data_IF_869630398936
#
_entry.id   IF_869630398936
#
_cell.length_a   1.000
_cell.length_b   1.000
_cell.length_c   1.000
_cell.angle_alpha   90.00
_cell.angle_beta   90.00
_cell.angle_gamma   90.00
#
_symmetry.space_group_name_H-M   'P 1'
#
loop_
_entity.id
_entity.type
_entity.pdbx_description
1 polymer ?
#
# COMPACT_ATOMS: atom_id res chain seq x y z
N UNK A 1 -2.74 59.66 -49.19
CA UNK A 1 -1.68 58.48 -49.96
C UNK A 1 -1.00 57.91 -48.84
N UNK A 2 -0.79 56.60 -48.63
CA UNK A 2 -0.05 56.09 -48.04
C UNK A 2 -0.43 55.90 -46.15
N UNK A 3 -1.12 54.91 -46.10
CA UNK A 3 -0.70 53.51 -45.62
C UNK A 3 0.42 53.18 -44.69
N UNK A 4 0.08 52.00 -43.62
CA UNK A 4 -0.74 50.94 -43.39
C UNK A 4 0.10 51.31 -41.34
N UNK A 5 -0.71 50.33 -41.03
CA UNK A 5 -0.99 49.25 -40.87
C UNK A 5 -2.10 48.35 -40.15
N UNK A 6 -2.85 47.84 -39.86
CA UNK A 6 -4.26 47.33 -39.27
C UNK A 6 -3.31 46.51 -38.08
N UNK A 7 -4.33 46.74 -36.62
CA UNK A 7 -4.43 45.68 -35.29
C UNK A 7 -5.38 44.73 -36.19
N UNK A 8 -5.09 43.45 -36.34
CA UNK A 8 -5.90 42.22 -36.49
C UNK A 8 -6.10 41.97 -35.45
N UNK A 9 -7.94 41.92 -34.92
CA UNK A 9 -8.31 41.09 -34.24
C UNK A 9 -8.59 40.29 -34.61
N UNK A 10 -8.20 38.94 -33.94
CA UNK A 10 -8.66 37.34 -33.68
C UNK A 10 -9.77 37.47 -32.62
N UNK A 11 -11.11 36.95 -32.88
CA UNK A 11 -12.25 36.77 -32.03
C UNK A 11 -12.94 35.10 -32.64
N UNK A 12 -12.87 34.56 -31.24
CA UNK A 12 -13.06 33.35 -31.33
C UNK A 12 -12.54 31.65 -31.80
N UNK A 13 -12.48 30.82 -31.25
CA UNK A 13 -13.81 30.05 -30.75
C UNK A 13 -13.19 29.27 -29.42
N UNK A 14 -14.70 29.06 -28.94
CA UNK A 14 -14.40 28.41 -27.79
C UNK A 14 -14.35 26.85 -27.62
N UNK A 15 -13.90 26.37 -27.08
CA UNK A 15 -13.30 25.04 -27.07
C UNK A 15 -13.48 25.18 -25.30
N UNK A 16 -14.28 24.51 -25.10
CA UNK A 16 -14.39 24.39 -23.70
C UNK A 16 -13.57 22.70 -23.40
N UNK A 17 -12.51 22.91 -23.01
CA UNK A 17 -11.96 21.41 -22.85
C UNK A 17 -12.90 21.34 -21.27
N UNK A 18 -13.22 20.02 -22.07
CA UNK A 18 -13.62 19.54 -20.48
C UNK A 18 -12.76 18.47 -19.90
N UNK A 19 -12.07 19.37 -18.84
CA UNK A 19 -11.14 18.58 -18.44
C UNK A 19 -12.34 17.94 -17.99
N UNK A 20 -11.93 16.66 -18.06
CA UNK A 20 -12.41 15.39 -16.91
C UNK A 20 -12.25 15.11 -15.54
N UNK A 21 -12.37 16.00 -14.74
CA UNK A 21 -12.09 15.80 -13.30
C UNK A 21 -12.14 14.57 -13.16
N UNK A 22 -11.22 13.66 -13.96
CA UNK A 22 -10.80 11.72 -13.18
C UNK A 22 -10.88 12.22 -11.53
N UNK A 23 -11.79 11.84 -11.03
CA UNK A 23 -11.88 12.03 -9.42
C UNK A 23 -10.18 11.74 -9.08
N UNK A 24 -9.47 12.69 -8.94
CA UNK A 24 -8.17 11.64 -7.87
C UNK A 24 -8.17 11.20 -6.61
N UNK A 25 -8.81 9.84 -6.65
CA UNK A 25 -8.88 9.18 -5.58
C UNK A 25 -7.29 9.06 -5.27
N UNK A 26 -7.72 10.16 -3.88
CA UNK A 26 -6.74 10.28 -2.96
C UNK A 26 -6.46 9.53 -1.97
N UNK A 27 -6.22 7.77 -1.95
CA UNK A 27 -6.34 6.94 -1.42
C UNK A 27 -4.59 7.36 -0.56
N UNK A 28 -4.55 6.87 0.89
CA UNK A 28 -3.00 7.37 1.30
C UNK A 28 -1.72 5.91 0.83
N UNK A 29 -1.22 6.43 -0.29
CA UNK A 29 -0.45 5.60 -0.91
C UNK A 29 0.66 5.37 -0.14
N UNK A 30 0.84 4.68 0.58
CA UNK A 30 2.39 4.06 1.83
C UNK A 30 3.29 3.07 0.83
N UNK A 31 2.95 2.94 -0.63
CA UNK A 31 3.44 2.28 -1.57
C UNK A 31 4.22 3.57 -2.81
N UNK A 32 5.01 2.42 -3.51
CA UNK A 32 5.55 3.62 -4.56
C UNK A 32 4.59 3.24 -5.74
N UNK A 33 4.44 4.01 -7.09
CA UNK A 33 3.81 4.62 -8.31
C UNK A 33 3.34 3.57 -8.88
N UNK A 34 4.00 2.17 -8.38
CA UNK A 34 3.59 1.06 -9.01
C UNK A 34 2.89 0.25 -7.69
N UNK A 35 3.08 0.48 -6.86
CA UNK A 35 1.88 -0.63 -5.84
C UNK A 35 3.16 -1.43 -5.07
N UNK A 36 4.34 -1.16 -4.62
CA UNK A 36 5.17 -1.54 -4.53
C UNK A 36 5.42 -1.40 -2.89
N UNK A 37 5.53 -1.94 -1.99
CA UNK A 37 6.27 -1.50 -0.65
C UNK A 37 7.28 -2.30 -0.25
N UNK A 38 8.79 -1.15 -0.34
CA UNK A 38 10.05 -1.91 -0.17
C UNK A 38 10.43 -0.89 1.04
N UNK A 39 10.72 -2.35 1.91
CA UNK A 39 12.05 -1.24 3.14
C UNK A 39 13.40 -2.45 3.77
N UNK A 40 14.03 -1.27 3.30
CA UNK A 40 15.25 -1.68 3.34
C UNK A 40 16.26 -0.95 4.66
N UNK A 41 17.07 -1.93 5.46
CA UNK A 41 17.97 -1.33 6.55
C UNK A 41 18.82 -1.84 6.83
N UNK A 42 19.65 -1.02 6.99
CA UNK A 42 21.08 -0.92 6.96
C UNK A 42 21.94 -0.55 8.41
N UNK A 43 22.43 -1.87 8.58
CA UNK A 43 23.16 -1.43 10.44
C UNK A 43 24.60 -1.42 10.41
N UNK A 44 25.52 -0.92 10.34
CA UNK A 44 26.87 -1.08 9.82
C UNK A 44 27.72 -0.34 11.36
N UNK A 45 26.83 0.67 12.51
CA UNK A 45 27.58 1.11 13.36
C UNK A 45 27.53 0.11 14.59
N UNK A 46 28.45 -0.30 15.58
CA UNK A 46 28.65 -0.79 16.36
C UNK A 46 27.35 -0.89 17.61
N UNK A 47 26.98 -1.81 18.11
CA UNK A 47 26.49 -1.57 19.59
C UNK A 47 25.29 -1.00 18.88
N UNK A 48 24.46 -0.79 18.32
CA UNK A 48 23.03 -0.08 17.53
C UNK A 48 22.26 -0.74 17.40
N UNK A 49 20.63 0.01 17.14
CA UNK A 49 19.37 -1.08 16.92
C UNK A 49 19.42 0.39 15.56
N UNK A 50 18.63 -0.19 14.42
CA UNK A 50 18.00 0.34 13.34
C UNK A 50 16.89 -0.19 12.86
N UNK A 51 15.63 0.04 13.07
CA UNK A 51 14.66 -0.25 12.20
C UNK A 51 13.70 0.68 11.75
N UNK A 52 13.09 -0.10 10.66
CA UNK A 52 11.91 1.07 9.28
C UNK A 52 10.79 -0.44 9.39
N UNK A 53 9.90 0.47 9.12
CA UNK A 53 8.78 -0.48 9.02
C UNK A 53 7.67 0.49 8.12
N UNK A 54 7.30 -0.23 7.01
CA UNK A 54 6.20 0.83 6.44
C UNK A 54 4.76 -0.74 6.01
N UNK A 55 3.85 0.17 6.75
CA UNK A 55 2.47 -1.06 6.25
C UNK A 55 1.48 -0.21 4.91
N UNK A 56 1.42 -0.85 4.18
CA UNK A 56 0.67 -0.13 3.45
C UNK A 56 -0.76 -0.82 2.60
N UNK A 57 -1.45 -0.08 2.25
CA UNK A 57 -3.02 -0.39 1.33
C UNK A 57 -2.48 0.10 0.12
N UNK A 58 -3.10 -0.53 -0.75
CA UNK A 58 -2.46 -0.74 -2.29
C UNK A 58 -3.78 -0.90 -2.82
N UNK A 59 -4.34 -0.30 -4.23
CA UNK A 59 -4.80 -0.56 -5.08
C UNK A 59 -4.67 -1.04 -6.61
N UNK A 60 -4.69 -2.05 -7.29
CA UNK A 60 -4.51 -2.07 -8.92
C UNK A 60 -5.93 -2.52 -9.60
N UNK A 61 -6.26 -1.38 -10.34
CA UNK A 61 -7.23 -2.24 -11.11
C UNK A 61 -6.80 -2.14 -12.34
N UNK A 62 -5.45 -2.74 -12.89
CA UNK A 62 -4.95 -3.24 -14.09
C UNK A 62 -5.06 -4.57 -14.34
N UNK A 63 -4.58 -4.96 -15.77
CA UNK A 63 -4.42 -6.23 -15.73
C UNK A 63 -3.11 -6.55 -15.85
N UNK A 64 -2.24 -6.39 -14.93
CA UNK A 64 -1.54 -6.84 -14.56
C UNK A 64 -1.12 -6.46 -13.11
N UNK A 65 -0.83 -7.28 -12.20
CA UNK A 65 -0.96 -7.74 -10.61
C UNK A 65 0.76 -7.93 -10.21
N UNK A 66 1.42 -7.09 -10.26
CA UNK A 66 2.82 -7.19 -10.08
C UNK A 66 3.63 -6.50 -9.20
N UNK A 67 2.58 -6.57 -7.72
CA UNK A 67 3.29 -5.56 -6.62
C UNK A 67 4.15 -6.46 -5.90
N UNK A 68 5.25 -5.70 -5.59
CA UNK A 68 6.43 -6.24 -4.47
C UNK A 68 6.04 -5.65 -3.46
N UNK A 69 6.26 -6.73 -2.27
CA UNK A 69 6.43 -6.14 -0.42
C UNK A 69 7.78 -7.19 -0.22
N UNK A 70 9.11 -6.07 -0.12
CA UNK A 70 9.87 -6.61 0.40
C UNK A 70 10.44 -5.64 1.63
N UNK A 71 10.69 -6.75 2.67
CA UNK A 71 11.46 -6.37 3.33
C UNK A 71 12.89 -6.75 3.86
N UNK A 72 14.01 -6.23 3.46
CA UNK A 72 15.59 -6.32 3.71
C UNK A 72 16.66 -5.56 4.47
N UNK A 73 16.65 -6.49 5.62
CA UNK A 73 17.60 -6.13 6.67
C UNK A 73 19.05 -6.50 6.70
N UNK A 74 20.38 -5.82 6.98
CA UNK A 74 21.38 -6.24 6.84
C UNK A 74 21.99 -5.63 7.87
N UNK A 75 22.81 -6.26 8.49
CA UNK A 75 23.79 -5.50 9.57
C UNK A 75 24.86 -5.94 9.61
N UNK A 76 26.34 -5.56 10.24
CA UNK A 76 27.83 -6.26 10.07
C UNK A 76 28.20 -4.77 10.96
N UNK A 77 29.39 -5.95 11.90
CA UNK A 77 29.95 -5.32 13.24
C UNK A 77 30.16 -6.18 14.16
N UNK A 78 29.41 -5.38 15.52
CA UNK A 78 29.40 -5.83 16.52
C UNK A 78 27.96 -5.51 17.37
N UNK A 79 27.75 -6.24 17.76
CA UNK A 79 26.21 -6.13 18.70
C UNK A 79 25.02 -5.46 18.43
N UNK A 80 24.74 -5.50 16.97
CA UNK A 80 24.04 -4.40 16.30
C UNK A 80 22.47 -5.11 16.31
N UNK A 81 21.19 -4.60 16.73
CA UNK A 81 19.77 -5.05 16.46
C UNK A 81 19.71 -4.35 14.92
N UNK A 82 19.17 -5.23 14.05
CA UNK A 82 18.25 -4.42 12.74
C UNK A 82 17.46 -5.08 12.45
N UNK A 83 16.09 -4.48 12.22
CA UNK A 83 14.84 -4.78 11.80
C UNK A 83 14.02 -4.23 10.70
N UNK A 84 13.62 -5.05 9.71
CA UNK A 84 12.96 -4.48 8.07
C UNK A 84 11.44 -5.00 8.01
N UNK A 85 10.41 -4.26 8.32
CA UNK A 85 9.42 -4.63 8.21
C UNK A 85 8.28 -3.93 7.44
N UNK A 86 7.90 -4.95 6.26
CA UNK A 86 7.11 -4.54 5.04
C UNK A 86 5.62 -5.15 5.08
N UNK A 87 4.70 -4.49 5.03
CA UNK A 87 3.13 -5.46 5.32
C UNK A 87 2.55 -4.71 4.22
N UNK A 88 1.65 -5.49 3.57
CA UNK A 88 0.88 -5.09 2.45
C UNK A 88 -0.29 -5.35 2.18
N UNK A 89 -1.63 -4.71 1.99
CA UNK A 89 -2.82 -5.20 1.98
C UNK A 89 -3.13 -4.64 0.48
N UNK A 90 -3.05 -5.63 -0.68
CA UNK A 90 -3.49 -5.36 -1.98
C UNK A 90 -4.88 -5.52 -2.18
N UNK A 91 -5.61 -4.65 -2.50
CA UNK A 91 -6.26 -4.87 -3.64
C UNK A 91 -6.37 -4.86 -5.05
N UNK A 92 -6.99 -5.37 -5.36
CA UNK A 92 -7.09 -6.30 -7.02
C UNK A 92 -8.23 -6.09 -7.30
N UNK A 93 -8.73 -4.92 -8.11
CA UNK A 93 -9.69 -4.86 -8.50
C UNK A 93 -9.84 -5.19 -10.27
N UNK A 94 -11.24 -6.28 -10.38
CA UNK A 94 -11.09 -6.67 -11.66
C UNK A 94 -10.51 -7.98 -12.10
N UNK A 95 -10.15 -8.32 -13.34
CA UNK A 95 -10.02 -9.71 -13.81
C UNK A 95 -8.23 -9.72 -13.87
N UNK A 96 -7.58 -9.19 -13.73
CA UNK A 96 -5.99 -9.39 -14.23
C UNK A 96 -5.50 -10.80 -14.97
N UNK A 97 -4.85 -10.35 -16.40
CA UNK A 97 -4.77 -11.71 -17.16
C UNK A 97 -3.17 -11.74 -16.68
N UNK A 98 -2.01 -10.93 -16.34
CA UNK A 98 -1.11 -11.25 -15.45
C UNK A 98 -1.10 -11.03 -14.40
N UNK A 99 -0.66 -12.14 -13.36
CA UNK A 99 -0.80 -12.41 -12.20
C UNK A 99 0.49 -13.27 -11.66
N UNK A 100 1.53 -11.89 -10.82
CA UNK A 100 2.22 -12.39 -10.35
C UNK A 100 3.19 -11.62 -9.52
N UNK A 101 2.15 -11.50 -8.03
CA UNK A 101 2.69 -10.90 -6.73
C UNK A 101 4.05 -11.02 -6.16
N UNK A 102 4.81 -10.46 -5.65
CA UNK A 102 5.75 -11.05 -4.93
C UNK A 102 6.34 -10.74 -3.62
N UNK A 103 5.88 -11.75 -2.46
CA UNK A 103 6.43 -11.07 -1.17
C UNK A 103 8.28 -11.68 -0.85
N UNK A 104 9.13 -10.94 -0.38
CA UNK A 104 10.10 -11.27 0.20
C UNK A 104 10.91 -10.95 1.58
N UNK A 105 11.17 -11.67 2.27
CA UNK A 105 12.22 -11.11 3.68
C UNK A 105 13.45 -11.47 3.36
N UNK A 106 14.32 -10.67 3.70
CA UNK A 106 15.80 -11.24 3.68
C UNK A 106 16.27 -10.56 5.13
N UNK A 107 16.91 -11.43 5.95
CA UNK A 107 17.93 -10.45 6.86
C UNK A 107 19.19 -11.51 6.92
N UNK A 108 20.24 -10.50 6.79
CA UNK A 108 21.71 -11.17 6.86
C UNK A 108 22.50 -10.47 7.47
N UNK A 109 23.35 -11.02 8.31
CA UNK A 109 24.15 -10.58 9.32
C UNK A 109 25.72 -10.76 8.36
N UNK A 110 25.93 -9.99 7.92
CA UNK A 110 27.83 -9.92 6.99
C UNK A 110 28.65 -9.43 7.89
N UNK A 111 29.79 -10.48 7.95
CA UNK A 111 30.98 -10.55 8.46
C UNK A 111 30.71 -9.53 9.98
N UNK A 112 29.54 -10.03 11.08
CA UNK A 112 29.27 -9.72 12.41
C UNK A 112 29.36 -10.44 13.46
N UNK A 113 29.90 -10.30 14.59
CA UNK A 113 29.74 -10.58 15.67
C UNK A 113 28.61 -10.35 16.53
N UNK A 114 27.94 -10.94 17.18
CA UNK A 114 27.03 -11.80 17.97
C UNK A 114 25.19 -10.25 17.18
N UNK A 115 25.14 -9.81 16.30
CA UNK A 115 23.78 -9.19 15.76
C UNK A 115 22.73 -10.12 15.56
N UNK A 116 21.65 -9.29 15.27
CA UNK A 116 20.33 -9.60 15.69
C UNK A 116 20.01 -9.16 14.95
N UNK A 117 19.31 -9.79 13.24
CA UNK A 117 18.81 -8.84 12.43
C UNK A 117 17.38 -9.85 12.10
N UNK A 118 16.72 -9.48 11.61
CA UNK A 118 15.01 -9.62 11.23
C UNK A 118 14.42 -8.86 10.32
N UNK A 119 13.94 -9.56 9.79
CA UNK A 119 13.49 -9.20 8.52
C UNK A 119 11.70 -9.73 8.13
N UNK A 120 10.96 -8.74 7.88
CA UNK A 120 9.57 -9.42 8.29
C UNK A 120 8.36 -8.91 6.97
N UNK A 121 8.37 -10.01 6.32
CA UNK A 121 7.42 -9.17 4.75
C UNK A 121 5.85 -10.27 5.16
N UNK A 122 5.19 -9.42 5.12
CA UNK A 122 3.67 -10.21 5.24
C UNK A 122 2.69 -9.16 3.88
N UNK A 123 2.04 -9.73 2.98
CA UNK A 123 1.48 -9.46 1.77
C UNK A 123 0.40 -10.16 1.74
N UNK A 124 -1.08 -9.81 2.48
CA UNK A 124 -2.37 -9.90 2.02
C UNK A 124 -3.20 -9.72 0.85
N UNK A 125 -3.61 -10.30 -0.03
CA UNK A 125 -4.23 -10.29 -1.57
C UNK A 125 -5.72 -10.16 -1.30
N UNK A 126 -6.44 -9.11 -1.54
CA UNK A 126 -8.27 -9.24 -1.40
C UNK A 126 -8.58 -8.59 -2.86
N UNK A 127 -9.31 -9.95 -3.49
CA UNK A 127 -9.46 -9.31 -4.98
C UNK A 127 -11.10 -9.10 -4.92
N UNK A 128 -11.67 -7.68 -4.75
CA UNK A 128 -13.11 -7.47 -4.55
C UNK A 128 -13.37 -7.72 -6.33
N UNK A 129 -14.84 -7.79 -6.90
CA UNK A 129 -15.34 -7.79 -8.42
C UNK A 129 -15.98 -6.31 -8.72
N UNK A 130 -15.76 -5.50 -7.44
CA UNK A 130 -16.47 -3.70 -7.52
C UNK A 130 -15.10 -3.15 -7.13
N UNK A 131 -15.72 -1.44 -7.66
CA UNK A 131 -14.15 -0.71 -6.74
C UNK A 131 -14.35 -0.67 -5.20
N UNK A 132 -13.24 -0.46 -4.88
CA UNK A 132 -13.54 -0.07 -3.15
C UNK A 132 -13.33 0.58 -3.19
N UNK A 133 -13.61 1.74 -2.39
CA UNK A 133 -13.48 3.48 -1.32
C UNK A 133 -13.21 3.32 -0.33
N UNK A 134 -12.06 3.28 0.57
CA UNK A 134 -12.01 3.49 1.72
C UNK A 134 -12.33 4.64 2.17
N UNK A 135 -13.23 4.69 3.38
CA UNK A 135 -13.65 5.85 4.04
C UNK A 135 -12.94 6.85 4.59
N UNK A 136 -12.76 8.02 4.91
CA UNK A 136 -11.80 8.13 6.17
C UNK A 136 -11.28 8.39 7.41
N UNK A 137 -12.12 7.37 7.60
CA UNK A 137 -12.28 6.70 9.18
C UNK A 137 -11.47 5.33 9.11
N UNK A 138 -11.52 4.93 7.39
CA UNK A 138 -10.61 3.50 7.43
C UNK A 138 -9.05 3.93 7.69
N UNK A 139 -9.17 4.81 6.40
CA UNK A 139 -7.69 5.79 6.30
C UNK A 139 -6.83 5.75 7.35
N UNK A 140 -7.74 6.60 8.76
CA UNK A 140 -7.29 7.00 9.98
C UNK A 140 -6.80 6.04 10.92
N UNK A 141 -7.55 5.18 10.92
CA UNK A 141 -7.55 3.61 11.70
C UNK A 141 -6.12 2.79 10.84
N UNK A 142 -5.72 2.75 9.39
CA UNK A 142 -5.01 2.34 9.08
C UNK A 142 -4.00 2.91 9.10
N UNK A 143 -3.93 4.01 8.96
CA UNK A 143 -2.28 5.09 9.43
C UNK A 143 -2.29 5.25 10.99
N UNK A 144 -3.43 4.77 11.86
CA UNK A 144 -2.46 4.26 13.24
C UNK A 144 -2.11 2.85 13.41
N UNK A 145 -2.33 2.06 12.76
CA UNK A 145 -1.59 0.76 12.46
C UNK A 145 -0.85 0.10 12.20
N UNK A 146 -0.40 1.34 11.23
CA UNK A 146 1.11 1.23 10.37
C UNK A 146 2.17 2.32 11.94
N UNK A 147 1.37 3.30 12.59
CA UNK A 147 2.35 4.08 13.43
C UNK A 147 2.79 2.43 13.78
N UNK A 148 1.45 1.61 14.57
CA UNK A 148 2.27 0.71 15.52
C UNK A 148 3.02 -0.24 15.20
N UNK A 149 2.95 -0.72 13.46
CA UNK A 149 3.81 -1.99 13.18
C UNK A 149 5.38 -0.98 12.82
N UNK A 150 5.23 0.27 12.84
CA UNK A 150 6.44 1.18 13.57
C UNK A 150 7.39 1.03 14.79
N UNK A 151 6.16 1.33 15.69
CA UNK A 151 6.70 1.04 17.08
C UNK A 151 7.51 -0.12 17.83
N UNK A 152 6.32 -1.31 16.96
CA UNK A 152 6.66 -2.77 17.11
C UNK A 152 7.71 -3.15 16.41
N UNK A 153 8.10 -2.27 15.43
CA UNK A 153 9.59 -2.43 14.22
C UNK A 153 10.90 -1.98 15.38
N UNK A 154 10.86 -1.04 16.30
CA UNK A 154 11.44 0.03 16.94
C UNK A 154 11.80 -0.91 18.65
N UNK A 155 11.01 -2.23 18.95
CA UNK A 155 10.72 -2.58 19.93
C UNK A 155 11.91 -3.50 20.43
N UNK A 156 12.19 -3.58 21.31
CA UNK A 156 13.58 -4.75 22.26
C UNK A 156 12.69 -5.93 22.60
N UNK A 157 11.65 -5.90 22.02
CA UNK A 157 11.16 -7.56 22.35
C UNK A 157 11.52 -8.55 21.84
N UNK A 158 11.43 -10.01 22.02
CA UNK A 158 11.64 -11.44 20.85
C UNK A 158 11.32 -11.30 20.13
N UNK A 159 12.13 -11.50 18.69
CA UNK A 159 11.19 -11.30 17.54
C UNK A 159 9.89 -12.20 17.00
N UNK A 160 10.07 -13.28 17.70
CA UNK A 160 8.73 -14.67 18.16
C UNK A 160 7.50 -13.70 18.18
N UNK A 161 7.41 -13.15 19.14
CA UNK A 161 6.85 -11.84 19.89
C UNK A 161 6.05 -11.03 18.41
N UNK A 162 7.53 -10.39 18.39
CA UNK A 162 7.24 -9.19 17.64
C UNK A 162 6.93 -9.16 16.14
N UNK A 163 7.09 -11.11 15.42
CA UNK A 163 6.08 -11.42 14.52
C UNK A 163 4.70 -11.91 14.48
N UNK A 164 4.31 -12.14 16.16
CA UNK A 164 2.90 -12.28 16.32
C UNK A 164 2.55 -10.93 16.47
N UNK A 165 2.69 -9.86 16.62
CA UNK A 165 2.08 -8.65 16.96
C UNK A 165 1.73 -7.95 15.53
N UNK A 166 3.36 -8.07 14.94
CA UNK A 166 3.32 -7.41 13.62
C UNK A 166 1.82 -8.82 12.41
N UNK A 167 1.83 -10.14 12.83
CA UNK A 167 0.25 -10.72 12.41
C UNK A 167 -0.47 -9.61 12.65
N UNK A 168 -0.79 -9.70 14.32
CA UNK A 168 -1.99 -9.06 14.75
C UNK A 168 -2.60 -7.56 14.22
N UNK A 169 -1.40 -6.62 13.75
CA UNK A 169 -1.47 -5.32 13.14
C UNK A 169 -1.75 -6.15 11.49
N UNK A 170 -1.26 -6.69 10.78
CA UNK A 170 -1.65 -6.69 9.53
C UNK A 170 -3.20 -7.55 9.51
N UNK A 171 -3.37 -8.47 10.85
CA UNK A 171 -4.76 -8.88 10.42
C UNK A 171 -6.13 -8.01 10.84
N UNK A 172 -5.72 -6.52 11.70
CA UNK A 172 -6.63 -5.43 11.61
C UNK A 172 -6.79 -4.76 10.57
N UNK A 173 -5.42 -4.64 9.97
CA UNK A 173 -5.95 -3.71 8.68
C UNK A 173 -6.55 -4.75 7.83
N UNK A 174 -6.37 -5.94 7.36
CA UNK A 174 -7.39 -6.83 6.25
C UNK A 174 -8.43 -6.77 7.06
N UNK A 175 -9.18 -6.82 8.58
CA UNK A 175 -10.53 -6.24 8.80
C UNK A 175 -11.16 -5.26 8.28
N UNK A 176 -10.57 -4.16 8.59
CA UNK A 176 -10.88 -2.93 7.83
C UNK A 176 -10.96 -2.87 6.98
N UNK A 177 -10.02 -3.22 5.41
CA UNK A 177 -9.97 -3.23 4.49
C UNK A 177 -11.51 -4.21 3.74
N UNK A 178 -11.60 -5.21 4.67
CA UNK A 178 -12.98 -6.07 4.07
C UNK A 178 -14.10 -5.56 4.89
N UNK A 179 -14.23 -4.93 5.95
CA UNK A 179 -15.20 -3.67 6.06
C UNK A 179 -15.76 -2.45 4.79
N UNK A 180 -14.75 -2.15 4.34
CA UNK A 180 -14.78 -0.90 3.64
C UNK A 180 -15.47 -1.81 1.89
N UNK A 181 -14.79 -2.96 1.93
CA UNK A 181 -15.25 -3.59 0.58
C UNK A 181 -16.90 -4.17 0.37
N UNK A 182 -17.04 -4.61 2.02
CA UNK A 182 -18.53 -4.93 2.26
C UNK A 182 -19.78 -3.82 2.04
N UNK A 183 -19.25 -2.67 2.75
CA UNK A 183 -19.77 -0.79 2.27
C UNK A 183 -19.54 -0.92 1.01
N UNK A 184 -18.82 -0.95 0.36
CA UNK A 184 -19.02 -0.60 -1.52
C UNK A 184 -19.44 -1.82 -2.24
N UNK A 185 -19.67 -2.56 -1.89
CA UNK A 185 -20.76 -3.71 -2.61
C UNK A 185 -22.16 -3.17 -3.16
N UNK A 186 -22.45 -3.75 -4.28
CA UNK A 186 -23.56 -3.05 -4.40
C UNK A 186 -24.69 -3.60 -3.48
N UNK A 187 -25.61 -2.73 -3.44
CA UNK A 187 -26.63 -2.21 -2.09
C UNK A 187 -27.65 -3.29 -2.41
N UNK A 188 -28.27 -4.21 -1.57
CA UNK A 188 -28.70 -5.37 -1.06
C UNK A 188 -30.41 -5.27 -2.03
N UNK A 189 -30.50 -4.39 -2.84
CA UNK A 189 -31.78 -3.76 -3.62
C UNK A 189 -31.87 -4.54 -4.93
N UNK A 190 -30.44 -5.07 -5.21
CA UNK A 190 -30.59 -5.70 -6.59
C UNK A 190 -30.82 -7.20 -6.62
N UNK A 191 -31.04 -7.83 -5.43
CA UNK A 191 -31.33 -9.18 -5.01
C UNK A 191 -32.56 -9.44 -5.01
N UNK A 192 -33.64 -8.63 -4.27
CA UNK A 192 -35.06 -8.77 -4.42
C UNK A 192 -35.60 -8.52 -5.84
N UNK A 193 -34.86 -7.93 -6.89
CA UNK A 193 -35.57 -7.83 -8.29
C UNK A 193 -35.02 -8.66 -8.94
N UNK A 194 -34.35 -9.70 -8.62
CA UNK A 194 -34.29 -10.87 -9.45
C UNK A 194 -35.40 -11.90 -9.00
N UNK A 195 -36.08 -12.57 -7.90
CA UNK A 195 -36.51 -13.14 -7.40
C UNK A 195 -38.45 -13.00 -7.37
N UNK A 196 -38.89 -11.98 -8.34
CA UNK A 196 -40.23 -11.53 -8.48
C UNK A 196 -40.37 -11.70 -10.09
N UNK A 197 -39.29 -12.05 -11.01
CA UNK A 197 -39.54 -12.14 -12.35
C UNK A 197 -39.97 -13.96 -12.87
N UNK A 198 -39.80 -14.38 -11.75
CA UNK A 198 -40.17 -15.86 -12.05
C UNK A 198 -41.91 -16.47 -11.22
N UNK A 199 -42.87 -15.85 -10.92
CA UNK A 199 -43.62 -16.17 -10.69
C UNK A 199 -45.05 -15.33 -10.88
#
# INVERSE_FOLDING_TARGET
MRIRLAIAAVVTLLGVLGLAVQPAYAWVYSGDENGNNIVQVQNTKDNSTRAFSLAAVTGNPGSTVGNQNTAYATASGTGNRTVATAIQVLIVEGNPTNYQPQNLAVALNNQCTSCQTFAYANQVILQPHHQVNLSDDAQNQLNRLNYQAFETSWSSEPFPQMSADLDNITNQMVAIVQGEIQRNGPAASEQENRNTDEH
#
